data_IF_769070975419
#
_entry.id   IF_769070975419
#
_cell.length_a   1.000
_cell.length_b   1.000
_cell.length_c   1.000
_cell.angle_alpha   90.00
_cell.angle_beta   90.00
_cell.angle_gamma   90.00
#
_symmetry.space_group_name_H-M   'P 1'
#
loop_
_entity.id
_entity.type
_entity.pdbx_description
1 polymer ?
#
# COMPACT_ATOMS: atom_id res chain seq x y z
N UNK A 1 17.67 39.27 -48.39
CA UNK A 1 18.57 38.48 -47.74
C UNK A 1 18.40 38.89 -46.08
N UNK A 2 18.32 39.70 -45.71
CA UNK A 2 17.83 39.37 -44.43
C UNK A 2 16.69 39.09 -43.78
N UNK A 3 15.29 38.52 -44.80
CA UNK A 3 14.22 38.47 -44.24
C UNK A 3 14.41 37.10 -44.21
N UNK A 4 14.70 36.15 -45.58
CA UNK A 4 14.59 34.42 -45.39
C UNK A 4 15.75 33.78 -43.68
N UNK A 5 16.72 35.21 -43.87
CA UNK A 5 17.16 34.61 -42.66
C UNK A 5 16.79 34.44 -41.41
N UNK A 6 15.73 35.48 -40.88
CA UNK A 6 14.39 35.15 -39.96
C UNK A 6 13.91 34.28 -40.26
N UNK A 7 13.41 34.17 -41.10
CA UNK A 7 12.34 33.06 -41.28
C UNK A 7 12.69 31.70 -41.18
N UNK A 8 14.25 31.57 -40.89
CA UNK A 8 14.90 30.15 -41.20
C UNK A 8 15.38 29.57 -39.90
N UNK A 9 15.22 30.91 -39.00
CA UNK A 9 15.47 30.69 -37.50
C UNK A 9 14.53 31.01 -36.55
N UNK A 10 13.25 31.36 -37.35
CA UNK A 10 11.96 30.85 -36.01
C UNK A 10 11.49 29.06 -37.06
N UNK A 11 11.32 28.87 -38.32
CA UNK A 11 11.52 27.40 -38.40
C UNK A 11 11.90 26.50 -37.33
N UNK A 12 13.26 26.40 -37.43
CA UNK A 12 14.28 25.91 -36.55
C UNK A 12 14.07 26.28 -34.83
N UNK A 13 13.64 27.31 -34.39
CA UNK A 13 12.68 27.16 -33.01
C UNK A 13 11.59 26.43 -33.42
N UNK A 14 10.87 26.49 -34.30
CA UNK A 14 9.55 25.82 -34.26
C UNK A 14 9.77 24.07 -34.00
N UNK A 15 10.37 23.95 -34.66
CA UNK A 15 11.02 22.20 -35.11
C UNK A 15 11.27 21.80 -33.80
N UNK A 16 12.51 22.56 -33.05
CA UNK A 16 13.05 22.05 -31.79
C UNK A 16 11.98 22.00 -30.84
N UNK A 17 11.20 23.04 -30.86
CA UNK A 17 10.10 22.79 -29.32
C UNK A 17 8.93 21.97 -30.05
N UNK A 18 8.47 21.14 -31.07
CA UNK A 18 7.55 20.51 -31.78
C UNK A 18 8.50 18.70 -31.28
N UNK A 19 9.90 18.61 -31.60
CA UNK A 19 10.95 17.85 -31.07
C UNK A 19 10.86 17.34 -29.45
N UNK A 20 11.12 18.57 -28.98
CA UNK A 20 10.96 18.81 -27.55
C UNK A 20 9.55 18.54 -26.46
N UNK A 21 8.39 18.47 -27.72
CA UNK A 21 7.47 18.33 -27.31
C UNK A 21 7.20 17.05 -27.77
N UNK A 22 7.35 16.20 -28.44
CA UNK A 22 7.27 14.63 -28.58
C UNK A 22 8.24 13.94 -28.00
N UNK A 23 8.98 14.47 -27.46
CA UNK A 23 10.34 13.85 -26.20
C UNK A 23 8.72 13.27 -24.63
N UNK A 24 8.44 14.87 -24.61
CA UNK A 24 7.88 14.43 -23.39
C UNK A 24 6.63 13.83 -23.04
N UNK A 25 6.04 13.20 -24.87
CA UNK A 25 4.73 12.29 -24.26
C UNK A 25 5.05 10.44 -24.69
N UNK A 26 6.91 10.41 -24.72
CA UNK A 26 6.75 8.83 -24.32
C UNK A 26 7.60 8.55 -23.30
N UNK A 27 7.40 8.89 -21.83
CA UNK A 27 7.42 8.30 -20.58
C UNK A 27 6.33 7.30 -21.00
N UNK A 28 5.71 7.22 -21.28
CA UNK A 28 4.47 5.54 -21.26
C UNK A 28 5.91 4.88 -19.80
N UNK A 29 5.71 5.16 -18.12
CA UNK A 29 5.96 4.53 -17.61
C UNK A 29 5.58 2.81 -17.83
N UNK A 30 5.99 2.44 -18.37
CA UNK A 30 5.90 0.71 -17.77
C UNK A 30 6.79 0.28 -16.76
N UNK A 31 6.47 0.62 -15.73
CA UNK A 31 6.39 0.76 -14.66
C UNK A 31 6.30 -0.97 -13.81
N UNK A 32 6.19 -1.63 -14.76
CA UNK A 32 5.83 -3.67 -14.30
C UNK A 32 7.37 -3.96 -14.98
N UNK A 33 8.13 -5.01 -14.04
CA UNK A 33 8.93 -5.52 -14.39
C UNK A 33 8.38 -6.53 -15.69
N UNK A 34 9.12 -6.40 -16.59
CA UNK A 34 8.92 -7.58 -17.58
C UNK A 34 8.73 -9.11 -17.44
N UNK A 35 7.42 -9.46 -17.90
CA UNK A 35 7.07 -10.60 -17.48
C UNK A 35 5.67 -11.03 -17.14
N UNK A 36 5.30 -10.26 -16.11
CA UNK A 36 3.65 -10.25 -15.44
C UNK A 36 2.80 -10.12 -16.62
N UNK A 37 2.04 -11.39 -16.41
CA UNK A 37 0.76 -11.15 -17.12
C UNK A 37 -0.52 -12.04 -16.04
N UNK A 38 -1.33 -10.94 -16.57
CA UNK A 38 -2.98 -11.57 -16.14
C UNK A 38 -3.11 -12.99 -16.60
N UNK A 39 -3.95 -13.88 -15.65
CA UNK A 39 -4.51 -14.99 -16.15
C UNK A 39 -5.66 -14.40 -17.33
N UNK A 40 -5.66 -15.28 -18.43
CA UNK A 40 -6.26 -15.50 -19.33
C UNK A 40 -8.15 -14.70 -19.09
N UNK A 41 -8.27 -15.16 -17.64
CA UNK A 41 -9.83 -15.42 -17.37
C UNK A 41 -10.63 -13.47 -16.99
N UNK A 42 -9.35 -12.63 -16.53
CA UNK A 42 -9.10 -11.43 -16.20
C UNK A 42 -8.35 -10.38 -17.64
N UNK A 43 -9.05 -11.25 -19.02
CA UNK A 43 -8.42 -9.98 -19.88
C UNK A 43 -9.46 -8.75 -20.34
N UNK A 44 -10.57 -9.46 -19.48
CA UNK A 44 -11.56 -7.97 -19.56
C UNK A 44 -12.22 -7.30 -18.55
N UNK A 45 -11.45 -7.58 -17.47
CA UNK A 45 -11.22 -7.00 -16.11
C UNK A 45 -10.42 -5.62 -16.47
N UNK A 46 -10.99 -4.62 -15.45
CA UNK A 46 -10.08 -3.53 -15.60
C UNK A 46 -9.39 -3.93 -14.59
N UNK A 47 -7.78 -3.40 -14.46
CA UNK A 47 -6.48 -3.64 -13.90
C UNK A 47 -6.21 -2.65 -13.09
N UNK A 48 -6.66 -2.69 -11.33
CA UNK A 48 -5.29 -1.61 -10.39
C UNK A 48 -4.38 -1.86 -9.98
N UNK A 49 -3.43 -1.03 -10.02
CA UNK A 49 -1.71 -1.64 -9.23
C UNK A 49 -2.04 -0.92 -8.16
N UNK A 50 -1.47 -1.61 -7.33
CA UNK A 50 -1.54 -1.55 -5.49
C UNK A 50 -0.04 -2.07 -5.51
N UNK A 51 0.77 -1.09 -4.62
CA UNK A 51 1.73 -1.60 -3.20
C UNK A 51 1.27 -1.52 -2.02
N UNK A 52 1.64 -2.17 -0.90
CA UNK A 52 1.73 -2.29 0.74
C UNK A 52 3.08 -1.65 0.83
N UNK A 53 2.90 -0.81 1.92
CA UNK A 53 4.35 -0.22 2.67
C UNK A 53 4.18 -0.04 4.09
N UNK A 54 5.17 -0.02 4.69
CA UNK A 54 5.77 -0.23 6.63
C UNK A 54 6.69 0.75 6.29
N UNK A 55 7.44 0.93 7.55
CA UNK A 55 8.21 1.74 8.02
C UNK A 55 9.70 1.09 6.93
N UNK A 56 9.45 0.10 6.81
CA UNK A 56 10.61 -0.77 6.41
C UNK A 56 11.09 -0.19 4.67
N UNK A 57 9.88 0.53 3.87
CA UNK A 57 10.30 1.24 2.85
C UNK A 57 10.88 3.01 2.77
N UNK A 58 11.07 3.16 4.20
CA UNK A 58 11.62 4.07 5.04
C UNK A 58 10.63 5.73 4.27
N UNK A 59 11.18 6.75 3.60
CA UNK A 59 10.68 7.54 3.04
C UNK A 59 10.41 7.75 2.06
N UNK A 60 8.87 8.05 1.65
CA UNK A 60 8.20 7.42 -0.08
C UNK A 60 7.98 8.79 -0.40
N UNK A 61 8.54 8.95 -1.71
CA UNK A 61 7.82 9.82 -2.57
C UNK A 61 6.73 9.61 -3.26
N UNK A 62 5.73 10.15 -3.03
CA UNK A 62 3.98 9.70 -2.82
C UNK A 62 3.87 10.05 -4.44
N UNK A 63 4.45 11.16 -4.54
CA UNK A 63 4.18 11.74 -6.15
C UNK A 63 4.63 10.80 -7.46
N UNK A 64 6.17 10.51 -7.15
CA UNK A 64 6.39 9.35 -8.01
C UNK A 64 6.23 8.39 -7.72
N UNK A 65 4.90 7.81 -6.90
CA UNK A 65 4.53 6.51 -6.24
C UNK A 65 3.20 6.76 -7.68
N UNK A 66 2.94 7.82 -7.36
CA UNK A 66 1.55 7.90 -8.65
C UNK A 66 1.96 8.37 -9.51
N UNK A 67 2.89 8.75 -10.31
CA UNK A 67 3.27 8.62 -11.36
C UNK A 67 3.83 7.34 -12.06
N UNK A 68 4.18 6.63 -11.61
CA UNK A 68 4.39 5.47 -12.17
C UNK A 68 2.87 4.20 -11.81
N UNK A 69 1.78 4.89 -11.91
CA UNK A 69 0.59 4.46 -12.49
C UNK A 69 0.34 3.65 -11.22
N UNK A 70 0.37 4.03 -9.83
CA UNK A 70 0.08 2.73 -9.06
C UNK A 70 -1.12 3.49 -8.26
N UNK A 71 -2.13 2.77 -8.58
CA UNK A 71 -3.66 2.85 -8.21
C UNK A 71 -4.15 3.40 -6.67
N UNK A 72 -3.65 2.53 -5.64
CA UNK A 72 -4.15 2.34 -4.48
C UNK A 72 -2.59 1.72 -3.45
N UNK A 73 -2.93 1.91 -2.36
CA UNK A 73 -1.52 1.71 -1.48
C UNK A 73 -2.34 0.85 0.16
N UNK A 74 -2.03 -0.44 0.26
CA UNK A 74 -2.32 -0.68 1.67
C UNK A 74 -1.18 -0.42 2.97
N UNK A 75 -1.38 0.39 4.07
CA UNK A 75 -0.62 1.13 4.89
C UNK A 75 -0.40 0.40 5.79
N UNK A 76 0.96 0.03 6.40
CA UNK A 76 0.98 -0.68 7.63
C UNK A 76 0.36 0.13 8.99
N UNK A 77 -0.27 0.12 9.56
CA UNK A 77 -0.94 0.78 10.83
C UNK A 77 -0.01 0.73 12.03
N UNK A 78 0.04 -0.81 12.19
CA UNK A 78 1.08 -1.18 13.44
C UNK A 78 1.14 -2.85 13.38
N UNK A 79 1.27 -3.53 14.40
CA UNK A 79 1.34 -4.62 14.62
C UNK A 79 1.11 -5.29 16.34
N UNK A 80 1.15 -6.98 16.30
CA UNK A 80 1.49 -7.17 17.35
C UNK A 80 2.93 -8.10 17.54
N UNK A 81 3.95 -7.59 18.64
CA UNK A 81 5.33 -8.39 18.89
C UNK A 81 5.26 -9.64 18.65
N UNK A 82 6.08 -10.20 17.87
CA UNK A 82 6.54 -11.65 17.86
C UNK A 82 7.16 -12.68 18.98
N UNK A 83 7.67 -11.44 19.98
CA UNK A 83 8.02 -12.17 21.15
C UNK A 83 6.50 -12.57 22.34
N UNK A 84 6.74 -13.27 23.16
CA UNK A 84 5.76 -13.89 23.88
C UNK A 84 4.52 -12.92 24.80
N UNK A 85 5.16 -11.85 25.14
CA UNK A 85 4.11 -10.64 25.37
C UNK A 85 2.86 -10.18 24.79
N UNK A 86 3.50 -10.24 23.11
CA UNK A 86 2.72 -9.46 22.23
C UNK A 86 2.33 -8.29 22.38
N UNK A 87 2.96 -7.43 22.09
CA UNK A 87 2.81 -6.43 23.01
C UNK A 87 2.06 -5.37 21.44
N UNK A 88 1.28 -4.99 21.59
CA UNK A 88 0.78 -3.47 20.38
C UNK A 88 1.40 -2.84 20.02
N UNK A 89 2.13 -2.86 18.91
CA UNK A 89 2.59 -1.34 18.26
C UNK A 89 2.56 -0.66 17.04
N UNK A 90 2.86 0.68 16.95
CA UNK A 90 2.34 1.26 15.69
C UNK A 90 3.46 1.22 14.70
N UNK A 91 3.13 1.18 13.38
CA UNK A 91 3.97 1.74 12.31
C UNK A 91 4.63 3.11 12.64
N UNK A 92 5.74 3.16 12.67
CA UNK A 92 6.58 4.76 12.85
C UNK A 92 6.37 5.51 11.86
N UNK A 93 5.97 5.17 10.38
CA UNK A 93 5.61 6.06 9.52
C UNK A 93 4.31 5.55 9.32
N UNK A 94 3.25 5.39 9.79
CA UNK A 94 1.68 5.23 9.21
C UNK A 94 0.59 6.31 9.01
N UNK A 95 1.00 7.56 9.85
CA UNK A 95 0.39 8.49 9.36
C UNK A 95 1.06 9.21 8.44
N UNK A 96 2.75 9.17 8.10
CA UNK A 96 3.43 9.60 7.10
C UNK A 96 2.61 9.56 5.93
N UNK A 97 2.49 8.23 5.78
CA UNK A 97 2.60 7.56 4.31
C UNK A 97 0.85 7.26 3.97
N UNK A 98 -0.41 7.40 5.43
CA UNK A 98 -1.52 7.28 5.10
C UNK A 98 -1.70 8.62 4.28
N UNK A 99 -1.12 10.13 5.25
CA UNK A 99 -1.52 11.36 4.22
C UNK A 99 -0.77 11.75 3.09
N UNK A 100 0.50 11.23 2.73
CA UNK A 100 0.84 11.61 1.34
C UNK A 100 0.50 10.46 0.30
N UNK A 101 -0.09 9.00 0.62
CA UNK A 101 -0.78 8.73 -0.23
C UNK A 101 -1.62 9.43 -0.64
N UNK A 102 -2.60 10.07 0.43
CA UNK A 102 -4.26 10.35 -0.18
C UNK A 102 -3.57 11.67 -0.88
N UNK A 103 -2.80 12.51 -0.60
CA UNK A 103 -2.62 13.77 -1.57
C UNK A 103 -1.85 14.02 -2.59
N UNK A 104 -1.57 12.95 -2.46
CA UNK A 104 -1.05 12.21 -3.73
C UNK A 104 -2.37 11.50 -4.38
N UNK A 105 -3.16 11.52 -4.19
CA UNK A 105 -4.62 11.11 -5.21
C UNK A 105 -4.26 9.57 -4.97
N UNK A 106 -3.61 8.48 -4.23
CA UNK A 106 -3.68 7.03 -4.51
C UNK A 106 -4.64 6.54 -3.23
N UNK A 107 -5.56 5.87 -3.59
CA UNK A 107 -6.80 4.98 -2.79
C UNK A 107 -5.80 4.45 -1.51
N UNK A 108 -6.52 4.54 -0.57
CA UNK A 108 -5.81 4.38 0.96
C UNK A 108 -6.41 2.77 1.10
N UNK A 109 -6.06 1.80 1.82
CA UNK A 109 -6.45 0.94 2.44
C UNK A 109 -4.92 0.79 3.83
N UNK A 110 -6.10 -0.22 4.84
CA UNK A 110 -4.64 -0.23 5.92
C UNK A 110 -4.56 -1.96 6.24
N UNK A 111 -3.16 -2.03 6.68
CA UNK A 111 -2.95 -3.61 7.27
C UNK A 111 -2.31 -3.34 8.59
N UNK A 112 -2.70 -4.30 9.29
CA UNK A 112 -2.43 -4.84 10.78
C UNK A 112 -1.61 -6.16 10.62
N UNK A 113 0.06 -6.19 11.48
CA UNK A 113 0.73 -7.43 11.31
C UNK A 113 0.34 -7.83 12.25
N UNK A 114 -0.80 -9.22 11.98
CA UNK A 114 -0.97 -9.82 13.42
C UNK A 114 -0.16 -10.70 13.52
N UNK A 115 0.16 -11.27 14.82
CA UNK A 115 0.43 -12.56 16.05
C UNK A 115 -0.77 -12.78 17.05
N UNK A 116 -1.89 -12.70 16.44
CA UNK A 116 -2.73 -13.20 17.48
C UNK A 116 -3.00 -14.96 17.82
N UNK A 117 -3.27 -14.89 18.72
CA UNK A 117 -2.82 -16.43 18.83
C UNK A 117 -4.47 -16.68 19.22
N UNK A 118 -5.23 -15.50 19.70
CA UNK A 118 -6.76 -15.89 20.29
C UNK A 118 -7.66 -15.01 20.05
N UNK A 119 -8.86 -15.42 19.66
CA UNK A 119 -10.02 -14.34 19.04
C UNK A 119 -9.61 -13.02 19.67
N UNK A 120 -9.87 -12.82 21.53
CA UNK A 120 -9.89 -11.81 22.01
C UNK A 120 -8.59 -11.12 21.47
N UNK A 121 -7.06 -11.53 21.24
CA UNK A 121 -5.96 -10.61 20.97
C UNK A 121 -6.59 -9.94 18.99
N UNK A 122 -6.99 -11.11 18.69
CA UNK A 122 -7.23 -10.47 17.32
C UNK A 122 -8.66 -8.96 17.47
N UNK A 123 -9.15 -9.12 18.13
CA UNK A 123 -10.34 -8.18 18.36
C UNK A 123 -9.58 -6.58 18.72
N UNK A 124 -8.62 -7.38 19.63
CA UNK A 124 -7.86 -6.02 20.57
C UNK A 124 -7.09 -5.47 19.24
N UNK A 125 -6.35 -5.74 18.59
CA UNK A 125 -5.96 -5.80 17.20
C UNK A 125 -6.63 -4.87 16.57
N UNK A 126 -7.99 -5.27 15.56
CA UNK A 126 -8.54 -5.08 14.65
C UNK A 126 -9.10 -3.48 15.73
N UNK A 127 -9.65 -3.12 16.81
CA UNK A 127 -9.72 -2.54 18.20
C UNK A 127 -8.49 -1.27 17.71
N UNK A 128 -7.10 -1.91 18.22
CA UNK A 128 -6.14 -0.51 17.98
C UNK A 128 -6.35 0.11 16.95
N UNK A 129 -6.29 -0.90 15.36
CA UNK A 129 -6.04 0.03 14.33
C UNK A 129 -7.35 0.62 13.87
N UNK A 130 -8.80 0.62 14.45
CA UNK A 130 -9.86 1.37 14.38
C UNK A 130 -9.21 2.57 14.72
N UNK A 131 -8.95 2.77 16.23
CA UNK A 131 -8.69 3.56 17.39
C UNK A 131 -7.28 4.73 16.60
N UNK A 132 -6.12 3.73 16.23
CA UNK A 132 -5.36 4.84 15.27
C UNK A 132 -6.41 5.29 13.77
N UNK A 133 -7.03 4.90 13.31
CA UNK A 133 -7.76 5.75 12.64
C UNK A 133 -8.54 6.56 12.74
N UNK A 134 -9.34 6.67 14.03
CA UNK A 134 -10.38 7.67 14.41
C UNK A 134 -9.13 8.89 15.08
N UNK A 135 -8.39 8.46 15.83
CA UNK A 135 -7.54 9.19 16.36
C UNK A 135 -6.47 10.36 15.69
N UNK A 136 -6.60 9.90 14.36
CA UNK A 136 -5.90 11.02 13.52
C UNK A 136 -7.06 11.65 12.50
N UNK A 137 -7.87 11.00 12.78
CA UNK A 137 -9.14 11.79 12.00
C UNK A 137 -8.96 11.20 10.07
N UNK A 138 -8.24 9.61 9.64
CA UNK A 138 -8.27 9.03 8.72
C UNK A 138 -9.21 8.68 8.10
N UNK A 139 -9.77 8.74 7.04
CA UNK A 139 -10.74 7.88 6.11
C UNK A 139 -10.06 7.17 5.30
N UNK A 140 -10.70 5.81 5.28
CA UNK A 140 -9.99 5.00 3.95
C UNK A 140 -10.65 4.86 2.76
N UNK A 141 -10.18 4.10 2.06
CA UNK A 141 -11.04 4.06 0.31
C UNK A 141 -11.42 2.44 0.40
N UNK A 142 -10.26 1.71 1.14
CA UNK A 142 -10.19 0.13 1.16
C UNK A 142 -10.12 -0.38 2.25
N UNK A 143 -10.32 -1.70 2.27
CA UNK A 143 -10.72 -2.34 3.57
C UNK A 143 -9.49 -2.25 4.49
N UNK A 144 -9.59 -2.64 6.00
CA UNK A 144 -8.79 -2.89 6.76
C UNK A 144 -8.48 -4.64 6.76
N UNK A 145 -7.17 -4.97 6.64
CA UNK A 145 -6.24 -6.13 6.36
C UNK A 145 -6.00 -6.68 7.23
N UNK A 146 -6.31 -7.66 7.59
CA UNK A 146 -5.16 -8.73 8.92
C UNK A 146 -4.17 -9.54 8.08
N UNK A 147 -3.08 -8.94 8.26
CA UNK A 147 -2.01 -9.70 7.64
C UNK A 147 -1.00 -10.95 8.72
N UNK A 148 -2.47 -11.93 8.50
CA UNK A 148 -1.33 -12.99 9.37
C UNK A 148 -0.81 -13.80 9.16
N UNK A 149 0.72 -13.68 9.51
CA UNK A 149 1.84 -14.27 8.75
C UNK A 149 2.62 -15.05 9.84
N UNK A 150 3.16 -16.00 10.31
CA UNK A 150 5.01 -15.44 10.80
C UNK A 150 5.56 -14.74 10.82
N UNK A 151 6.49 -14.67 11.57
CA UNK A 151 7.31 -13.40 12.10
C UNK A 151 8.41 -14.28 11.08
N UNK A 152 8.44 -13.91 9.97
CA UNK A 152 10.01 -14.06 9.40
C UNK A 152 11.40 -13.98 9.82
N UNK A 153 11.12 -12.81 10.72
CA UNK A 153 12.65 -12.39 11.32
C UNK A 153 13.08 -12.74 12.94
N UNK A 154 11.68 -13.52 13.36
CA UNK A 154 12.26 -14.68 14.31
C UNK A 154 12.70 -16.02 13.98
N UNK A 155 13.76 -16.21 14.62
CA UNK A 155 14.39 -17.66 14.60
C UNK A 155 13.62 -18.77 14.64
N UNK A 156 12.31 -18.48 15.51
CA UNK A 156 11.28 -19.39 16.03
C UNK A 156 10.07 -19.45 14.87
N UNK A 157 9.52 -18.23 14.05
CA UNK A 157 9.00 -17.92 13.24
C UNK A 157 7.51 -17.33 14.71
N UNK A 158 8.16 -16.77 15.82
CA UNK A 158 7.43 -15.76 16.51
C UNK A 158 6.53 -16.57 17.33
N UNK A 159 5.63 -15.62 17.99
CA UNK A 159 4.80 -16.66 18.65
C UNK A 159 3.43 -17.51 17.86
N UNK A 160 2.94 -16.67 16.80
CA UNK A 160 2.12 -17.51 16.15
C UNK A 160 2.33 -18.84 15.65
N UNK A 161 3.52 -18.90 15.41
CA UNK A 161 4.23 -20.24 15.06
C UNK A 161 4.49 -21.36 16.15
N UNK A 162 4.77 -21.04 17.55
CA UNK A 162 5.00 -21.20 18.78
C UNK A 162 3.70 -21.99 19.47
N UNK A 163 2.66 -20.76 18.99
CA UNK A 163 1.28 -21.73 19.13
C UNK A 163 0.72 -22.91 18.93
N UNK A 164 1.04 -22.74 17.52
CA UNK A 164 0.89 -24.25 16.96
C UNK A 164 -0.62 -24.28 16.97
N UNK A 165 -1.28 -22.85 16.37
CA UNK A 165 -3.21 -22.93 16.09
C UNK A 165 -3.64 -24.52 15.50
N UNK A 166 -4.19 -24.99 15.66
CA UNK A 166 -5.29 -25.70 14.66
C UNK A 166 -5.94 -24.81 13.00
N UNK A 167 -6.21 -25.72 12.29
CA UNK A 167 -7.01 -25.01 11.26
C UNK A 167 -8.15 -24.12 12.04
N UNK A 168 -9.23 -24.68 12.98
CA UNK A 168 -10.01 -24.13 13.12
C UNK A 168 -9.65 -22.89 14.19
N UNK A 169 -8.98 -23.02 15.00
CA UNK A 169 -8.46 -22.20 15.62
C UNK A 169 -8.08 -20.51 14.85
N UNK A 170 -6.86 -20.90 13.67
CA UNK A 170 -6.65 -19.84 13.30
C UNK A 170 -8.26 -18.96 12.32
N UNK A 171 -8.68 -20.06 11.71
CA UNK A 171 -10.55 -19.53 10.99
C UNK A 171 -10.26 -18.55 12.15
N UNK A 172 -10.53 -19.17 13.53
CA UNK A 172 -11.63 -18.07 14.18
C UNK A 172 -10.97 -17.08 14.89
N UNK A 173 -9.51 -16.74 14.97
CA UNK A 173 -8.87 -15.74 15.43
C UNK A 173 -9.06 -14.67 13.71
N UNK A 174 -8.82 -15.10 12.71
CA UNK A 174 -9.09 -14.67 11.43
C UNK A 174 -10.46 -13.54 11.18
N UNK A 175 -11.91 -14.91 11.98
CA UNK A 175 -13.40 -14.22 11.79
C UNK A 175 -13.14 -13.16 13.15
N UNK A 176 -13.03 -13.23 14.28
CA UNK A 176 -12.91 -12.91 15.02
C UNK A 176 -12.47 -11.02 15.11
N UNK A 177 -11.09 -10.97 14.54
CA UNK A 177 -10.45 -9.82 13.35
C UNK A 177 -11.63 -8.98 12.47
N UNK A 178 -11.97 -10.03 11.53
CA UNK A 178 -12.85 -9.34 10.33
C UNK A 178 -14.38 -9.49 11.10
N UNK A 179 -15.12 -9.77 11.91
CA UNK A 179 -15.95 -9.20 12.64
C UNK A 179 -16.19 -8.39 13.11
N UNK A 180 -14.89 -8.24 14.33
CA UNK A 180 -15.21 -6.87 14.84
C UNK A 180 -14.68 -5.22 14.12
N UNK A 181 -13.95 -5.48 12.62
CA UNK A 181 -14.20 -4.35 11.85
C UNK A 181 -15.11 -3.95 11.31
N UNK A 182 -16.01 -5.24 10.55
CA UNK A 182 -17.44 -5.45 9.78
C UNK A 182 -18.25 -4.64 10.81
N UNK A 183 -18.73 -5.13 12.19
CA UNK A 183 -19.60 -4.38 13.45
C UNK A 183 -19.29 -2.87 13.60
N UNK A 184 -17.89 -2.15 12.96
CA UNK A 184 -17.35 -0.79 12.81
C UNK A 184 -17.60 -0.09 11.70
N UNK A 185 -18.55 -0.58 10.85
CA UNK A 185 -18.38 -0.07 9.37
C UNK A 185 -17.54 0.02 8.49
N UNK A 186 -16.72 -0.79 8.52
CA UNK A 186 -15.50 -0.83 7.88
C UNK A 186 -15.35 -2.29 6.98
#
# INVERSE_FOLDING_TARGET
MKLHRKFNKVMAWILTCILFFTMAFSITSEAYGEGYTHAKQFKNCHIYNGIDVSTWNKQIDWNAVKASGIDFAFIKVGGRGWGSAGTLYHDSRALENLKGAKAAGIRVGVYFFSQAITEKEAAEEAQYTISYLHTYGISIDLPIVMDFEYASDSPTGGRLRTANLTREQATNVCLAFCSYVATRGY
#
